data_IF_147426112629
#
_entry.id   IF_147426112629
#
_cell.length_a   1.000
_cell.length_b   1.000
_cell.length_c   1.000
_cell.angle_alpha   90.00
_cell.angle_beta   90.00
_cell.angle_gamma   90.00
#
_symmetry.space_group_name_H-M   'P 1'
#
loop_
_entity.id
_entity.type
_entity.pdbx_description
1 polymer ?
#
# COMPACT_ATOMS: atom_id res chain seq x y z
N UNK A 1 -2.77 18.86 7.40
CA UNK A 1 -4.21 18.72 7.43
C UNK A 1 -4.20 17.08 7.47
N UNK A 2 -4.06 16.18 8.68
CA UNK A 2 -3.75 14.74 9.24
C UNK A 2 -5.60 14.13 8.54
N UNK A 3 -5.72 13.20 7.69
CA UNK A 3 -6.76 13.00 7.27
C UNK A 3 -7.15 12.02 8.46
N UNK A 4 -8.56 12.32 9.07
CA UNK A 4 -9.28 11.70 9.61
C UNK A 4 -9.31 9.86 9.54
N UNK A 5 -8.57 9.34 10.88
CA UNK A 5 -8.39 7.60 11.02
C UNK A 5 -9.96 7.47 10.32
N UNK A 6 -9.67 5.90 9.72
CA UNK A 6 -11.08 5.51 9.38
C UNK A 6 -10.70 3.86 9.75
N UNK A 7 -11.76 3.10 9.63
CA UNK A 7 -11.77 1.78 10.02
C UNK A 7 -10.84 0.87 8.48
N UNK A 8 -10.23 0.37 8.56
CA UNK A 8 -9.20 -0.53 7.49
C UNK A 8 -10.19 -1.76 7.37
N UNK A 9 -11.70 -2.43 7.68
CA UNK A 9 -12.53 -2.94 7.24
C UNK A 9 -13.45 -2.12 6.54
N UNK A 10 -14.53 -1.41 6.78
CA UNK A 10 -15.75 -0.93 6.52
C UNK A 10 -15.57 0.77 6.09
N UNK A 11 -14.38 1.37 6.25
CA UNK A 11 -13.80 2.57 5.75
C UNK A 11 -14.71 3.77 6.83
N UNK A 12 -15.85 3.31 7.75
CA UNK A 12 -15.97 4.09 8.41
C UNK A 12 -14.99 5.05 8.99
N UNK A 13 -14.93 6.08 9.04
CA UNK A 13 -14.49 7.34 9.24
C UNK A 13 -14.45 7.73 11.06
N UNK A 14 -13.68 8.64 11.48
CA UNK A 14 -13.67 8.56 13.27
C UNK A 14 -14.37 9.93 12.83
N UNK A 15 -15.55 9.86 13.83
CA UNK A 15 -16.72 10.89 13.90
C UNK A 15 -17.09 11.33 15.37
N UNK A 16 -17.97 11.78 16.23
CA UNK A 16 -18.41 11.88 17.42
C UNK A 16 -19.24 10.46 17.66
N UNK A 17 -20.17 9.64 16.88
CA UNK A 17 -20.45 8.75 16.80
C UNK A 17 -19.40 7.21 16.72
N UNK A 18 -18.31 7.25 16.19
CA UNK A 18 -17.69 6.53 15.58
C UNK A 18 -16.24 6.31 16.29
N UNK A 19 -15.92 5.90 17.21
CA UNK A 19 -14.91 5.71 17.67
C UNK A 19 -14.22 4.67 17.16
N UNK A 20 -12.91 5.36 16.75
CA UNK A 20 -11.56 3.88 15.58
C UNK A 20 -9.88 3.98 16.67
N UNK A 21 -10.31 2.63 16.90
CA UNK A 21 -9.57 1.86 17.99
C UNK A 21 -8.64 1.08 16.90
N UNK A 22 -7.15 1.73 17.65
CA UNK A 22 -6.34 0.89 16.77
C UNK A 22 -5.83 -0.68 17.99
N UNK A 23 -5.94 -1.28 17.09
CA UNK A 23 -5.18 -2.99 17.74
C UNK A 23 -4.31 -3.30 18.53
N UNK A 24 -4.66 -3.50 19.57
CA UNK A 24 -3.68 -3.30 21.25
C UNK A 24 -2.49 -4.17 21.07
N UNK A 25 -2.50 -5.16 19.83
CA UNK A 25 -0.90 -6.11 19.77
C UNK A 25 -0.22 -4.91 18.80
N UNK A 26 -0.47 -4.83 17.57
CA UNK A 26 0.22 -3.89 16.63
C UNK A 26 0.37 -2.71 16.64
N UNK A 27 -0.75 -2.09 17.45
CA UNK A 27 -1.05 -0.61 17.23
C UNK A 27 -1.58 0.44 15.95
N UNK A 28 -0.87 -1.01 14.56
CA UNK A 28 -1.00 0.06 12.95
C UNK A 28 -2.24 -0.19 12.34
N UNK A 29 -2.67 -1.09 12.69
CA UNK A 29 -4.11 -1.61 11.81
C UNK A 29 -5.58 -0.50 12.73
N UNK A 30 -6.71 -0.22 12.10
CA UNK A 30 -7.77 0.37 13.19
C UNK A 30 -9.05 0.24 12.62
N UNK A 31 -9.78 0.06 13.57
CA UNK A 31 -10.96 -0.46 13.56
C UNK A 31 -12.07 0.00 13.73
N UNK A 32 -13.29 0.37 13.85
CA UNK A 32 -14.40 1.02 14.63
C UNK A 32 -15.08 0.15 15.78
N UNK A 33 -14.48 -0.88 15.55
CA UNK A 33 -15.28 -2.03 16.30
C UNK A 33 -14.58 -3.40 16.44
N UNK A 34 -14.82 -4.04 17.47
CA UNK A 34 -14.49 -5.67 17.18
C UNK A 34 -14.80 -6.58 16.56
N UNK A 35 -16.08 -5.96 15.95
CA UNK A 35 -16.74 -6.93 14.85
C UNK A 35 -15.71 -7.06 13.59
N UNK A 36 -15.40 -5.61 13.08
CA UNK A 36 -14.45 -5.28 12.49
C UNK A 36 -12.91 -5.79 12.05
N UNK A 37 -12.56 -6.16 13.60
CA UNK A 37 -11.38 -6.63 13.76
C UNK A 37 -11.00 -8.28 13.83
N UNK A 38 -12.35 -8.69 14.06
CA UNK A 38 -12.73 -10.43 14.43
C UNK A 38 -12.42 -10.23 12.89
N UNK A 39 -13.30 -9.86 11.95
CA UNK A 39 -13.48 -10.07 10.12
C UNK A 39 -12.51 -10.03 9.74
N UNK A 40 -10.97 -9.04 10.38
CA UNK A 40 -9.80 -8.89 9.30
C UNK A 40 -9.35 -9.56 10.23
N UNK A 41 -9.32 -10.45 11.33
CA UNK A 41 -7.86 -11.17 12.14
C UNK A 41 -7.55 -12.36 11.41
N UNK A 42 -8.47 -13.43 10.31
CA UNK A 42 -7.94 -14.27 9.63
C UNK A 42 -6.63 -13.64 8.89
N UNK A 43 -6.87 -12.39 8.29
CA UNK A 43 -5.63 -11.98 7.55
C UNK A 43 -4.50 -11.40 7.85
N UNK A 44 -5.07 -10.33 9.08
CA UNK A 44 -4.56 -9.47 10.06
C UNK A 44 -3.30 -10.50 10.94
N UNK A 45 -4.00 -11.24 11.36
CA UNK A 45 -3.06 -12.12 12.50
C UNK A 45 -1.51 -12.73 11.87
N UNK A 46 -1.03 -12.51 10.52
CA UNK A 46 -0.09 -12.62 10.02
C UNK A 46 1.09 -11.81 9.97
N UNK A 47 0.33 -10.41 9.89
CA UNK A 47 0.93 -9.36 9.93
C UNK A 47 1.06 -8.61 11.31
N UNK A 48 0.34 -8.86 12.44
CA UNK A 48 -0.06 -8.65 13.57
C UNK A 48 1.23 -8.63 14.64
N UNK A 49 1.80 -7.45 14.60
CA UNK A 49 2.79 -7.77 15.60
C UNK A 49 4.43 -7.66 14.71
N UNK A 50 4.62 -7.92 13.25
CA UNK A 50 5.55 -8.38 12.59
C UNK A 50 6.08 -6.83 12.02
N UNK A 51 5.29 -5.30 12.58
CA UNK A 51 6.04 -4.22 12.16
C UNK A 51 6.66 -3.85 13.83
N UNK A 52 7.27 -4.42 13.94
CA UNK A 52 8.63 -4.03 14.89
C UNK A 52 9.06 -2.53 14.00
N UNK A 53 9.24 -1.53 14.58
CA UNK A 53 10.27 0.02 14.13
C UNK A 53 11.37 -0.90 13.44
N UNK A 54 11.66 -0.29 12.06
CA UNK A 54 12.73 -0.58 12.23
C UNK A 54 14.17 -0.01 13.17
N UNK A 55 14.49 -1.17 13.77
CA UNK A 55 15.92 -0.99 14.24
C UNK A 55 16.78 -1.57 13.01
N UNK A 56 17.76 -0.74 12.85
CA UNK A 56 18.76 -1.41 11.71
C UNK A 56 19.59 -3.03 12.56
N UNK A 57 19.40 -3.40 13.81
CA UNK A 57 20.14 -4.25 14.28
C UNK A 57 19.43 -5.64 14.58
N UNK A 58 18.08 -5.90 14.17
CA UNK A 58 17.45 -6.97 14.14
C UNK A 58 17.35 -7.63 12.41
N UNK A 59 17.97 -8.53 12.38
CA UNK A 59 17.09 -8.97 10.77
C UNK A 59 15.72 -9.55 11.09
N UNK A 60 14.42 -9.45 10.61
CA UNK A 60 13.34 -9.66 10.36
C UNK A 60 13.61 -11.32 9.65
N UNK A 61 12.92 -12.93 10.77
CA UNK A 61 12.91 -13.77 9.57
C UNK A 61 12.78 -13.55 8.42
N UNK A 62 13.19 -14.19 7.19
CA UNK A 62 12.99 -14.05 5.97
C UNK A 62 11.69 -14.34 5.36
N UNK A 63 10.77 -13.23 4.71
CA UNK A 63 9.51 -13.60 4.63
C UNK A 63 9.66 -14.36 3.27
N UNK A 64 8.72 -14.86 2.45
CA UNK A 64 8.63 -15.98 1.56
C UNK A 64 8.78 -14.81 0.38
N UNK A 65 8.26 -13.83 0.61
CA UNK A 65 7.94 -12.53 -0.59
C UNK A 65 9.62 -11.60 -1.06
N UNK A 66 10.22 -11.86 0.34
CA UNK A 66 11.39 -10.88 -0.04
C UNK A 66 12.40 -10.76 -1.09
N UNK A 67 12.36 -12.38 -1.68
CA UNK A 67 12.87 -12.58 -3.36
C UNK A 67 11.90 -11.61 -4.40
N UNK A 68 11.02 -10.89 -4.31
CA UNK A 68 10.32 -10.24 -4.60
C UNK A 68 10.19 -8.30 -4.93
N UNK A 69 11.09 -8.50 -3.75
CA UNK A 69 11.12 -6.63 -3.44
C UNK A 69 11.41 -5.99 -4.83
N UNK A 70 12.91 -6.64 -5.34
CA UNK A 70 13.52 -5.72 -6.32
C UNK A 70 12.13 -5.80 -7.71
N UNK A 71 12.10 -4.25 -7.89
CA UNK A 71 11.22 -4.14 -9.27
C UNK A 71 12.30 -4.26 -10.76
N UNK A 72 11.56 -3.89 -11.84
CA UNK A 72 12.77 -3.93 -12.97
C UNK A 72 13.36 -3.07 -13.02
N UNK A 73 12.75 -1.77 -12.82
CA UNK A 73 13.22 -0.78 -12.67
C UNK A 73 14.67 -0.28 -11.61
N UNK A 74 14.70 -1.00 -11.02
CA UNK A 74 15.58 -1.43 -10.23
C UNK A 74 15.36 -0.87 -8.77
N UNK A 75 14.05 -0.20 -8.25
CA UNK A 75 13.58 -0.04 -7.14
C UNK A 75 13.31 -1.19 -6.00
N UNK A 76 13.19 -0.86 -4.87
CA UNK A 76 13.02 -2.10 -4.01
C UNK A 76 12.08 -1.50 -3.02
N UNK A 77 10.81 -2.32 -2.81
CA UNK A 77 9.95 -2.24 -1.97
C UNK A 77 10.56 -2.63 -0.77
N UNK A 78 10.58 -2.11 0.29
CA UNK A 78 10.54 -1.85 1.80
C UNK A 78 9.13 -1.86 2.64
N UNK A 79 8.46 -1.92 2.54
CA UNK A 79 6.96 -3.03 3.13
C UNK A 79 6.76 -4.43 3.16
N UNK A 80 5.59 -4.82 3.58
CA UNK A 80 5.18 -5.92 3.79
C UNK A 80 3.86 -6.03 2.19
N UNK A 81 4.27 -7.27 1.92
CA UNK A 81 3.62 -7.43 0.43
C UNK A 81 2.13 -8.38 1.31
N UNK A 82 1.04 -7.47 1.42
CA UNK A 82 -0.21 -7.72 1.76
C UNK A 82 -1.42 -8.47 0.80
N UNK A 83 -1.87 -9.47 0.99
CA UNK A 83 -3.44 -9.80 0.15
C UNK A 83 -4.36 -8.45 0.52
N UNK A 84 -5.01 -8.47 -0.51
CA UNK A 84 -5.80 -7.79 -0.76
C UNK A 84 -7.04 -8.15 -0.35
N UNK A 85 -7.96 -8.32 0.81
CA UNK A 85 -9.13 -8.65 1.29
C UNK A 85 -10.34 -7.63 1.40
N UNK A 86 -10.20 -6.91 0.68
CA UNK A 86 -11.45 -5.99 0.75
C UNK A 86 -12.01 -5.37 -0.82
N UNK A 87 -13.20 -5.00 -0.75
CA UNK A 87 -13.72 -4.70 -1.98
C UNK A 87 -13.41 -3.34 -1.99
N UNK A 88 -13.31 -2.55 -3.75
CA UNK A 88 -13.17 -1.40 -4.21
C UNK A 88 -14.15 -1.06 -5.41
N UNK A 89 -15.42 -0.61 -4.37
CA UNK A 89 -16.20 0.28 -5.69
C UNK A 89 -15.82 0.71 -6.79
N UNK A 90 -15.22 1.88 -6.74
CA UNK A 90 -14.36 1.81 -7.43
C UNK A 90 -13.76 1.59 -8.87
N UNK A 91 -12.93 1.15 -8.59
CA UNK A 91 -12.06 -0.26 -9.21
C UNK A 91 -13.45 -1.44 -9.80
N UNK A 92 -14.59 -1.56 -9.58
CA UNK A 92 -15.43 -2.93 -9.36
C UNK A 92 -14.65 -3.84 -9.01
N UNK A 93 -13.22 -3.76 -7.65
CA UNK A 93 -12.68 -5.37 -7.76
C UNK A 93 -13.24 -5.73 -6.58
N UNK A 94 -12.73 -7.10 -6.04
CA UNK A 94 -12.88 -8.04 -4.45
C UNK A 94 -12.04 -8.24 -4.11
N UNK A 95 -12.20 -9.15 -3.53
CA UNK A 95 -11.48 -10.49 -2.50
C UNK A 95 -9.82 -10.92 -3.91
N UNK A 96 -8.78 -10.74 -3.52
CA UNK A 96 -8.03 -11.00 -4.42
C UNK A 96 -7.61 -9.91 -5.21
N UNK A 97 -8.35 -8.35 -5.34
CA UNK A 97 -8.37 -7.42 -6.43
C UNK A 97 -8.29 -8.07 -7.93
N UNK A 98 -9.32 -9.46 -7.60
CA UNK A 98 -10.26 -9.38 -8.99
C UNK A 98 -11.13 -9.23 -8.84
N UNK A 99 -12.15 -8.90 -10.35
CA UNK A 99 -13.25 -8.07 -10.57
C UNK A 99 -14.67 -8.65 -9.45
N UNK A 100 -15.22 -8.18 -8.88
CA UNK A 100 -16.20 -8.13 -7.90
C UNK A 100 -17.25 -9.66 -8.09
N UNK A 101 -17.39 -9.72 -9.20
CA UNK A 101 -18.00 -10.74 -10.01
C UNK A 101 -17.22 -12.31 -9.47
N UNK A 102 -16.09 -12.50 -9.66
CA UNK A 102 -15.10 -13.59 -9.71
C UNK A 102 -14.83 -13.57 -8.17
N UNK A 103 -14.78 -12.62 -6.87
CA UNK A 103 -14.14 -12.45 -5.96
C UNK A 103 -14.33 -13.87 -5.04
N UNK A 104 -15.33 -14.18 -5.05
CA UNK A 104 -15.83 -15.83 -4.32
C UNK A 104 -15.35 -16.43 -4.55
N UNK A 105 -15.29 -17.03 -6.00
CA UNK A 105 -14.44 -17.85 -6.71
C UNK A 105 -12.64 -17.90 -6.74
N UNK A 106 -12.24 -16.89 -6.54
CA UNK A 106 -10.99 -16.50 -6.15
C UNK A 106 -10.59 -16.68 -4.46
N UNK A 107 -12.03 -16.58 -4.03
CA UNK A 107 -11.64 -17.02 -2.45
C UNK A 107 -11.37 -18.31 -2.20
N UNK A 108 -12.37 -19.17 -3.10
CA UNK A 108 -12.47 -20.73 -2.89
C UNK A 108 -11.45 -20.87 -3.47
N UNK A 109 -10.88 -20.63 -4.10
CA UNK A 109 -9.39 -20.82 -5.08
C UNK A 109 -8.38 -21.27 -3.97
N UNK A 110 -8.40 -20.05 -3.50
CA UNK A 110 -7.25 -19.71 -2.10
C UNK A 110 -7.48 -20.54 -1.18
N UNK A 111 -8.68 -20.97 -1.05
CA UNK A 111 -9.13 -21.43 0.29
C UNK A 111 -9.15 -22.97 0.25
N UNK A 112 -9.15 -24.10 -0.84
CA UNK A 112 -9.50 -25.12 -1.33
C UNK A 112 -8.01 -25.60 -2.44
N UNK A 113 -7.58 -24.74 -2.91
CA UNK A 113 -6.56 -25.34 -4.04
C UNK A 113 -5.43 -24.81 -3.75
N UNK A 114 -5.29 -24.01 -2.95
CA UNK A 114 -3.94 -23.08 -2.40
C UNK A 114 -3.38 -23.38 -1.11
N UNK A 115 -4.82 -23.84 -0.73
CA UNK A 115 -4.37 -24.58 0.95
C UNK A 115 -4.10 -23.24 1.72
N UNK A 116 -5.00 -21.81 1.76
CA UNK A 116 -4.34 -20.24 2.15
C UNK A 116 -2.72 -20.25 1.91
N UNK A 117 -2.11 -20.55 1.42
CA UNK A 117 -1.33 -20.30 0.92
C UNK A 117 -0.20 -19.47 -0.11
N UNK A 118 -0.10 -18.25 0.26
CA UNK A 118 0.23 -16.76 -0.31
C UNK A 118 0.85 -17.20 -1.40
N UNK A 119 1.79 -17.47 -1.29
CA UNK A 119 3.39 -18.16 -2.67
C UNK A 119 2.19 -18.83 -3.72
N UNK A 120 1.37 -19.28 -3.38
CA UNK A 120 0.84 -20.50 -4.43
C UNK A 120 0.08 -18.94 -5.09
N UNK A 121 -0.93 -18.20 -4.62
CA UNK A 121 -1.74 -17.18 -5.06
C UNK A 121 -0.87 -16.20 -6.02
N UNK A 122 0.22 -15.40 -4.98
CA UNK A 122 1.08 -14.51 -5.45
C UNK A 122 1.51 -15.17 -7.23
N UNK A 123 1.68 -16.77 -6.87
CA UNK A 123 2.49 -17.21 -8.37
C UNK A 123 1.16 -17.42 -9.62
N UNK A 124 -0.21 -17.34 -8.77
CA UNK A 124 -0.84 -17.61 -10.25
C UNK A 124 -1.74 -15.98 -10.21
N UNK A 125 -1.63 -15.07 -9.40
CA UNK A 125 -2.30 -13.81 -9.64
C UNK A 125 -1.76 -12.98 -9.15
N UNK A 126 -0.40 -12.52 -9.20
CA UNK A 126 0.29 -11.73 -8.01
C UNK A 126 -0.35 -10.45 -7.95
N UNK A 127 -1.40 -9.70 -8.25
CA UNK A 127 -1.82 -8.54 -8.40
C UNK A 127 -3.19 -8.31 -7.24
N UNK A 128 -3.48 -10.03 -6.53
CA UNK A 128 -3.66 -10.34 -5.21
C UNK A 128 -3.22 -9.26 -4.28
N UNK A 129 -2.33 -9.01 -4.24
CA UNK A 129 -1.40 -8.43 -3.40
C UNK A 129 -1.16 -7.22 -3.72
N UNK A 130 -0.88 -5.99 -2.61
CA UNK A 130 -0.01 -4.65 -2.62
C UNK A 130 0.83 -4.56 -1.85
N UNK A 131 2.19 -3.97 -1.87
CA UNK A 131 3.05 -3.12 -0.97
C UNK A 131 2.71 -2.59 -0.44
N UNK A 132 2.55 -2.65 1.09
CA UNK A 132 2.38 -1.83 2.35
C UNK A 132 3.22 0.00 1.83
N UNK A 133 4.37 -0.09 1.39
CA UNK A 133 5.56 1.07 1.59
C UNK A 133 4.67 2.05 0.80
N UNK A 134 4.08 1.71 -0.68
CA UNK A 134 4.16 2.73 -1.93
C UNK A 134 2.44 2.58 -2.28
N UNK A 135 1.92 1.62 -1.90
CA UNK A 135 0.06 1.17 -2.64
C UNK A 135 0.44 0.67 -3.76
N UNK A 136 1.44 0.02 -4.32
CA UNK A 136 1.46 -0.47 -5.57
C UNK A 136 0.54 -2.04 -5.54
N UNK A 137 0.16 -2.34 -6.38
CA UNK A 137 -0.43 -3.94 -6.81
C UNK A 137 1.09 -4.76 -6.53
N UNK A 138 1.35 -5.94 -6.45
CA UNK A 138 2.91 -6.25 -6.64
C UNK A 138 2.34 -6.84 -7.76
N UNK A 139 1.41 -6.82 -9.01
CA UNK A 139 1.67 -7.35 -10.37
C UNK A 139 2.51 -6.12 -10.95
N UNK A 140 2.56 -4.78 -10.62
CA UNK A 140 2.67 -3.70 -10.90
C UNK A 140 4.49 -4.04 -10.19
N UNK A 141 5.68 -4.08 -11.43
CA UNK A 141 7.09 -4.22 -11.11
C UNK A 141 7.80 -2.77 -11.35
N UNK A 142 7.23 -2.09 -10.75
CA UNK A 142 7.98 -0.66 -11.71
C UNK A 142 7.03 0.26 -10.86
N UNK A 143 7.64 1.12 -10.55
CA UNK A 143 7.18 3.19 -9.89
C UNK A 143 7.14 2.97 -8.59
N UNK A 144 8.09 1.71 -8.08
CA UNK A 144 7.56 1.77 -6.52
C UNK A 144 8.86 2.80 -6.11
N UNK A 145 8.11 4.32 -6.17
CA UNK A 145 8.35 5.41 -5.36
C UNK A 145 7.90 5.79 -3.77
N UNK A 146 9.15 5.90 -2.91
CA UNK A 146 8.70 6.57 -1.09
C UNK A 146 9.08 7.93 -1.34
N UNK A 147 7.95 8.56 -0.87
CA UNK A 147 8.36 9.96 -0.72
C UNK A 147 8.76 10.39 0.05
N UNK A 148 10.10 10.22 0.50
CA UNK A 148 10.30 10.45 1.82
C UNK A 148 11.13 9.38 2.71
N UNK A 149 10.23 8.22 2.52
CA UNK A 149 10.10 6.87 3.84
C UNK A 149 11.11 6.29 3.23
N UNK A 150 11.82 6.11 2.19
CA UNK A 150 12.64 4.86 1.44
C UNK A 150 13.72 5.40 1.88
N UNK A 151 14.96 4.01 1.69
CA UNK A 151 16.53 4.21 1.78
C UNK A 151 17.09 4.61 0.66
N UNK A 152 16.34 4.99 -0.31
CA UNK A 152 16.53 5.70 -1.40
C UNK A 152 15.93 6.89 -1.61
N UNK A 153 16.18 8.20 -1.93
CA UNK A 153 15.77 9.26 -2.72
C UNK A 153 14.96 9.04 -3.98
N UNK A 154 13.67 9.54 -3.29
CA UNK A 154 12.67 8.99 -4.78
C UNK A 154 13.04 9.95 -5.71
N UNK A 155 12.42 9.15 -6.88
CA UNK A 155 13.17 9.78 -8.42
C UNK A 155 11.84 10.57 -9.01
N UNK A 156 10.89 10.49 -8.30
CA UNK A 156 9.82 11.22 -8.91
C UNK A 156 9.73 13.13 -9.45
N UNK A 157 8.94 13.42 -10.30
CA UNK A 157 9.01 14.45 -10.53
C UNK A 157 8.47 15.16 -9.28
N UNK A 158 7.99 15.23 -9.03
CA UNK A 158 6.92 15.88 -7.78
C UNK A 158 8.08 16.30 -6.78
N UNK A 159 8.95 15.45 -6.05
CA UNK A 159 9.95 15.38 -5.39
C UNK A 159 11.27 16.19 -6.00
N UNK A 160 11.63 15.70 -6.66
CA UNK A 160 12.50 16.51 -7.67
C UNK A 160 12.28 18.00 -8.21
N UNK A 161 10.99 18.42 -7.82
CA UNK A 161 10.52 19.82 -7.79
C UNK A 161 10.36 20.45 -6.36
N UNK A 162 10.59 19.70 -5.65
CA UNK A 162 10.35 20.31 -3.86
C UNK A 162 8.65 20.47 -3.83
N UNK A 163 8.21 19.57 -4.65
CA UNK A 163 6.77 20.06 -4.05
C UNK A 163 6.09 18.81 -3.86
N UNK A 164 4.59 18.41 -2.92
CA UNK A 164 3.90 17.27 -2.85
C UNK A 164 3.05 16.75 -3.96
N UNK A 165 2.73 15.31 -3.75
CA UNK A 165 1.96 15.01 -4.68
C UNK A 165 0.80 15.76 -5.08
N UNK A 166 0.27 16.10 -6.45
CA UNK A 166 -0.66 16.76 -6.25
C UNK A 166 -2.21 15.68 -5.59
N UNK A 167 -3.46 16.16 -5.39
CA UNK A 167 -4.53 16.22 -4.47
C UNK A 167 -5.33 14.58 -4.97
N UNK A 168 -5.86 15.02 -6.58
CA UNK A 168 -6.10 13.91 -7.19
C UNK A 168 -5.02 12.62 -7.52
N UNK A 169 -4.02 12.74 -7.16
CA UNK A 169 -2.91 11.31 -7.06
C UNK A 169 -2.70 10.89 -5.71
N UNK A 170 -2.70 11.72 -5.02
CA UNK A 170 -2.51 11.48 -3.62
C UNK A 170 -3.82 10.82 -2.87
N UNK A 171 -4.83 11.20 -3.46
CA UNK A 171 -6.67 11.00 -2.52
C UNK A 171 -7.31 10.19 -3.95
N UNK A 172 -6.19 9.32 -4.76
CA UNK A 172 -6.86 8.34 -5.52
C UNK A 172 -7.35 6.99 -4.87
N UNK A 173 -8.21 6.75 -4.59
CA UNK A 173 -9.01 5.81 -4.09
C UNK A 173 -8.94 4.61 -4.61
N UNK A 174 -8.48 3.15 -4.17
CA UNK A 174 -7.73 2.35 -5.21
C UNK A 174 -7.64 1.02 -4.33
N UNK A 175 -8.09 -0.08 -4.49
CA UNK A 175 -8.01 -1.28 -3.27
C UNK A 175 -6.40 -1.26 -3.39
N UNK A 176 -5.78 -1.41 -3.39
CA UNK A 176 -4.00 -1.24 -3.24
C UNK A 176 -3.74 -0.04 -2.23
N UNK A 177 -4.36 1.20 -2.29
CA UNK A 177 -4.18 1.92 -1.21
C UNK A 177 -5.02 2.07 -0.04
N UNK A 178 -6.27 1.33 -0.28
CA UNK A 178 -6.90 1.18 0.93
C UNK A 178 -6.22 1.00 2.13
N UNK A 179 -6.38 2.25 3.12
CA UNK A 179 -6.43 2.27 4.73
C UNK A 179 -4.45 2.59 5.14
N UNK A 180 -3.58 2.59 3.72
CA UNK A 180 -2.38 2.88 4.00
C UNK A 180 -2.09 4.75 4.08
N UNK A 181 -1.74 4.99 5.12
CA UNK A 181 -0.97 6.42 5.25
C UNK A 181 0.29 6.54 4.76
N UNK A 182 0.33 6.64 2.87
CA UNK A 182 1.77 6.97 2.52
C UNK A 182 2.17 8.43 2.41
N UNK A 183 3.83 8.36 2.60
CA UNK A 183 3.71 9.91 2.39
C UNK A 183 3.25 10.45 1.34
N UNK A 184 3.47 11.63 1.20
CA UNK A 184 2.94 12.96 0.22
C UNK A 184 4.48 13.59 -0.17
N UNK A 185 5.24 13.60 0.46
CA UNK A 185 6.40 14.16 -0.36
C UNK A 185 6.41 15.37 -0.24
N UNK A 186 7.23 16.41 -0.15
CA UNK A 186 8.42 15.72 -1.32
C UNK A 186 9.20 15.44 -0.16
N UNK A 187 10.45 14.20 -1.01
CA UNK A 187 11.26 13.71 -0.19
C UNK A 187 12.32 15.06 -0.67
N UNK A 188 12.78 15.41 0.67
CA UNK A 188 14.22 15.92 0.43
C UNK A 188 15.60 16.30 0.27
N UNK A 189 15.89 14.57 0.08
CA UNK A 189 17.09 14.43 -0.25
C UNK A 189 16.97 14.17 -2.31
N UNK A 190 15.60 14.40 -2.57
CA UNK A 190 15.56 14.51 -4.39
C UNK A 190 15.46 16.17 -5.00
N UNK A 191 15.23 16.73 -4.23
CA UNK A 191 15.01 18.13 -5.14
C UNK A 191 16.55 18.45 -5.38
N UNK A 192 16.64 19.06 -6.56
CA UNK A 192 17.63 19.81 -7.36
C UNK A 192 17.24 21.02 -8.09
N UNK A 193 17.86 22.25 -8.17
CA UNK A 193 17.20 23.13 -9.04
C UNK A 193 17.27 22.81 -10.51
N UNK A 194 18.61 22.47 -11.29
CA UNK A 194 18.27 21.45 -12.40
C UNK A 194 17.32 20.58 -12.58
N UNK A 195 16.98 19.80 -11.91
CA UNK A 195 16.18 18.58 -12.09
C UNK A 195 15.26 19.09 -12.00
N UNK A 196 14.63 20.12 -11.23
CA UNK A 196 13.36 20.89 -10.76
C UNK A 196 12.80 21.34 -12.04
N UNK A 197 13.78 22.53 -12.96
CA UNK A 197 13.72 23.07 -14.33
C UNK A 197 13.31 21.97 -15.19
N UNK A 198 14.38 20.82 -14.94
CA UNK A 198 14.13 19.68 -16.42
C UNK A 198 12.47 19.09 -16.03
N UNK A 199 12.31 18.65 -14.95
CA UNK A 199 11.22 18.03 -14.37
C UNK A 199 9.48 19.25 -14.56
N UNK A 200 10.20 20.34 -14.03
CA UNK A 200 8.53 21.22 -14.45
C UNK A 200 8.36 21.88 -16.07
N UNK A 201 10.05 21.42 -16.36
CA UNK A 201 9.73 21.81 -18.37
C UNK A 201 9.08 20.47 -19.30
N UNK A 202 9.26 19.26 -19.16
CA UNK A 202 9.23 18.16 -19.29
C UNK A 202 7.32 18.15 -19.26
N UNK A 203 6.99 18.23 -17.61
CA UNK A 203 5.34 17.95 -17.28
C UNK A 203 4.84 19.14 -17.87
N UNK A 204 4.79 20.24 -18.11
CA UNK A 204 4.67 21.00 -19.00
C UNK A 204 4.42 21.02 -20.41
N UNK A 205 5.37 20.64 -21.26
CA UNK A 205 5.21 19.68 -22.38
C UNK A 205 4.47 18.91 -22.82
N UNK A 206 4.19 17.92 -21.87
CA UNK A 206 3.44 16.57 -21.65
C UNK A 206 2.02 16.78 -21.17
N UNK A 207 1.86 18.27 -21.09
CA UNK A 207 0.15 18.56 -20.35
C UNK A 207 0.24 18.04 -19.17
N UNK A 208 1.39 17.24 -18.51
CA UNK A 208 0.62 16.83 -17.20
C UNK A 208 1.12 17.64 -15.82
N UNK A 209 0.14 17.56 -14.82
CA UNK A 209 0.15 18.12 -13.35
C UNK A 209 0.83 18.73 -12.89
N UNK A 210 1.24 19.98 -12.61
CA UNK A 210 2.28 20.76 -11.98
C UNK A 210 2.66 20.82 -10.25
#
# INVERSE_FOLDING_TARGET
>A
MSSPLSCSVCNKAQSTEVDIKRCGRCRDRFYCGRDCQLSDWPTHKRTCGAITPRSSDSPRAPRWYDKHRKCRDGNLHEGDLELITWPCEREGTGWGHCIVEESEEMKEKFEKEFMGNEKKLYRYWPQAFRWTCCGTDAGMDWGCDHHGTGSKPCSCDFCRMGKPLPDSIYHKDSASRHGLTLQRGPDPRSFSSASAAIAKHGRSVFGLEM
#
